data_IF_265582828923
#
_entry.id   IF_265582828923
#
_cell.length_a   1.000
_cell.length_b   1.000
_cell.length_c   1.000
_cell.angle_alpha   90.00
_cell.angle_beta   90.00
_cell.angle_gamma   90.00
#
_symmetry.space_group_name_H-M   'P 1'
#
loop_
_entity.id
_entity.type
_entity.pdbx_description
1 polymer ?
#
# COMPACT_ATOMS: atom_id res chain seq x y z
N UNK A 1 20.84 -14.92 -25.34
CA UNK A 1 19.32 -14.64 -25.45
C UNK A 1 18.88 -15.26 -23.72
N UNK A 2 19.24 -16.08 -22.96
CA UNK A 2 19.28 -16.77 -21.52
C UNK A 2 18.88 -15.39 -20.32
N UNK A 3 19.50 -14.40 -20.71
CA UNK A 3 19.53 -13.06 -19.91
C UNK A 3 18.27 -12.53 -19.93
N UNK A 4 18.12 -11.98 -21.33
CA UNK A 4 16.88 -11.08 -21.38
C UNK A 4 15.42 -11.97 -21.09
N UNK A 5 15.19 -13.03 -21.25
CA UNK A 5 13.86 -14.13 -21.01
C UNK A 5 13.68 -13.97 -19.64
N UNK A 6 14.73 -13.88 -18.67
CA UNK A 6 15.02 -14.24 -17.01
C UNK A 6 14.53 -12.45 -17.12
N UNK A 7 14.96 -11.40 -17.36
CA UNK A 7 14.88 -10.00 -17.24
C UNK A 7 13.72 -9.56 -17.39
N UNK A 8 12.94 -10.14 -18.52
CA UNK A 8 11.36 -10.05 -18.66
C UNK A 8 10.42 -11.24 -17.94
N UNK A 9 10.85 -11.95 -17.11
CA UNK A 9 9.91 -12.41 -16.54
C UNK A 9 10.08 -11.90 -15.11
N UNK A 10 11.35 -11.43 -14.60
CA UNK A 10 11.56 -10.04 -13.32
C UNK A 10 10.93 -8.80 -13.44
N UNK A 11 10.55 -8.36 -14.83
CA UNK A 11 9.77 -7.19 -14.88
C UNK A 11 8.32 -7.31 -14.67
N UNK A 12 8.27 -8.68 -15.56
CA UNK A 12 6.75 -8.66 -15.50
C UNK A 12 5.57 -9.32 -13.35
N UNK A 13 7.06 -10.26 -13.32
CA UNK A 13 6.67 -10.41 -11.40
C UNK A 13 6.26 -8.80 -10.91
N UNK A 14 7.36 -7.88 -10.95
CA UNK A 14 7.67 -7.03 -10.45
C UNK A 14 5.95 -5.45 -10.53
N UNK A 15 6.04 -5.97 -11.94
CA UNK A 15 4.50 -4.87 -12.47
C UNK A 15 3.24 -5.50 -11.76
N UNK A 16 3.22 -6.73 -11.38
CA UNK A 16 2.83 -7.52 -10.36
C UNK A 16 2.59 -6.87 -8.86
N UNK A 17 3.68 -6.77 -8.41
CA UNK A 17 3.36 -6.89 -6.87
C UNK A 17 3.20 -5.18 -6.93
N UNK A 18 4.22 -4.48 -7.51
CA UNK A 18 3.43 -2.73 -8.00
C UNK A 18 2.26 -2.18 -8.33
N UNK A 19 1.23 -3.13 -8.61
CA UNK A 19 0.14 -3.34 -8.77
C UNK A 19 -0.64 -3.33 -7.56
N UNK A 20 -0.58 -4.54 -6.94
CA UNK A 20 -1.35 -5.15 -6.01
C UNK A 20 -1.34 -4.19 -4.76
N UNK A 21 0.29 -3.88 -4.97
CA UNK A 21 0.52 -2.98 -3.50
C UNK A 21 -0.07 -1.24 -3.59
N UNK A 22 0.03 -0.86 -4.87
CA UNK A 22 -0.78 0.51 -5.13
C UNK A 22 -2.15 0.63 -4.94
N UNK A 23 -2.83 -0.44 -5.52
CA UNK A 23 -4.02 -0.70 -5.28
C UNK A 23 -4.72 -0.64 -3.98
N UNK A 24 -3.54 -1.68 -3.25
CA UNK A 24 -4.09 -2.00 -1.61
C UNK A 24 -3.76 -0.52 -0.98
N UNK A 25 -2.83 0.03 -1.60
CA UNK A 25 -2.60 1.65 -0.68
C UNK A 25 -3.58 2.64 -0.96
N UNK A 26 -4.00 2.71 -2.19
CA UNK A 26 -5.31 3.78 -2.66
C UNK A 26 -6.28 3.24 -1.75
N UNK A 27 -6.93 1.82 -1.93
CA UNK A 27 -8.12 1.82 -1.99
C UNK A 27 -8.89 1.93 -0.30
N UNK A 28 -9.69 2.91 -0.16
CA UNK A 28 -10.12 3.05 1.48
C UNK A 28 -11.06 1.84 1.92
N UNK A 29 -10.95 0.55 1.19
CA UNK A 29 -11.82 -0.27 1.59
C UNK A 29 -11.36 -1.68 2.70
N UNK A 30 -10.00 -1.61 3.16
CA UNK A 30 -9.25 -2.30 4.42
C UNK A 30 -10.19 -3.12 5.09
N UNK A 31 -11.61 -2.38 5.69
CA UNK A 31 -12.28 -2.79 6.36
C UNK A 31 -13.81 -2.35 5.99
N UNK A 32 -14.84 -3.32 5.92
CA UNK A 32 -16.36 -3.08 4.85
C UNK A 32 -17.18 -3.03 6.05
N UNK A 33 -18.00 -2.16 6.61
CA UNK A 33 -18.68 -2.14 7.37
C UNK A 33 -20.51 -2.20 6.07
N UNK A 34 -21.60 -2.95 6.42
CA UNK A 34 -22.14 -2.30 5.31
C UNK A 34 -23.98 -2.46 6.38
N UNK A 35 -23.40 -2.74 7.96
CA UNK A 35 -24.83 -2.87 8.57
C UNK A 35 -25.06 -2.42 9.47
N UNK A 36 -25.87 -1.42 9.63
CA UNK A 36 -26.48 -0.21 10.80
C UNK A 36 -26.47 -0.69 11.99
N UNK A 37 -25.49 -0.32 12.98
CA UNK A 37 -25.26 -1.24 14.31
C UNK A 37 -26.68 -1.44 15.32
N UNK A 38 -27.23 -1.64 16.11
CA UNK A 38 -28.06 -1.81 16.98
C UNK A 38 -28.31 0.27 18.10
N UNK A 39 -27.16 0.69 18.09
CA UNK A 39 -26.79 1.55 18.92
C UNK A 39 -27.59 2.98 18.20
N UNK A 40 -27.46 2.77 16.41
CA UNK A 40 -28.14 3.23 15.31
C UNK A 40 -29.22 3.34 14.85
N UNK A 41 -29.61 2.18 15.09
CA UNK A 41 -31.44 1.72 14.81
C UNK A 41 -32.45 2.83 14.76
N UNK A 42 -32.84 2.97 13.43
CA UNK A 42 -34.24 3.97 13.70
C UNK A 42 -33.83 5.86 13.09
N UNK A 43 -32.30 5.77 13.60
CA UNK A 43 -31.41 6.85 13.22
C UNK A 43 -31.06 7.02 12.07
N UNK A 44 -30.16 5.52 11.46
CA UNK A 44 -30.09 5.44 10.59
C UNK A 44 -30.59 3.86 9.36
N UNK A 45 -31.13 4.34 7.92
CA UNK A 45 -31.46 3.47 7.90
C UNK A 45 -30.45 2.30 6.21
N UNK A 46 -29.29 3.37 5.69
CA UNK A 46 -28.20 2.59 5.02
C UNK A 46 -26.88 2.89 5.87
N UNK A 47 -26.09 2.26 5.90
CA UNK A 47 -24.58 2.41 6.02
C UNK A 47 -23.90 1.79 5.10
N UNK A 48 -22.73 2.37 4.37
CA UNK A 48 -21.62 2.13 3.79
C UNK A 48 -20.35 2.23 4.21
N UNK A 49 -19.63 1.60 5.58
CA UNK A 49 -18.16 2.59 5.87
C UNK A 49 -16.82 1.51 5.31
N UNK A 50 -16.35 2.37 4.81
CA UNK A 50 -14.96 1.80 4.12
C UNK A 50 -14.02 2.45 4.70
N UNK A 51 -12.80 1.64 5.82
CA UNK A 51 -11.86 2.04 6.36
C UNK A 51 -10.61 1.79 5.73
N UNK A 52 -9.71 2.62 5.28
CA UNK A 52 -8.85 2.57 4.56
C UNK A 52 -7.43 2.80 5.45
N UNK A 53 -6.17 2.79 5.05
CA UNK A 53 -5.24 3.16 5.62
C UNK A 53 -4.69 4.59 5.70
N UNK A 54 -5.39 5.47 4.89
CA UNK A 54 -5.41 7.12 4.44
C UNK A 54 -6.40 7.56 5.22
N UNK A 55 -7.33 7.16 5.62
CA UNK A 55 -8.55 7.68 5.47
C UNK A 55 -9.83 6.44 5.58
N UNK A 56 -11.15 7.35 5.91
CA UNK A 56 -12.09 6.28 5.42
C UNK A 56 -13.01 7.26 4.38
N UNK A 57 -14.51 6.39 4.07
CA UNK A 57 -15.41 6.65 3.37
C UNK A 57 -16.40 6.05 3.78
N UNK A 58 -17.58 6.85 4.02
CA UNK A 58 -18.58 6.36 4.57
C UNK A 58 -19.91 6.77 3.14
N UNK A 59 -20.89 6.25 3.51
CA UNK A 59 -22.34 6.20 2.57
C UNK A 59 -23.40 5.63 3.97
N UNK A 60 -23.96 6.88 3.96
CA UNK A 60 -24.79 6.41 5.13
C UNK A 60 -26.75 7.37 4.44
N UNK A 61 -27.31 6.93 4.66
CA UNK A 61 -28.53 7.44 4.29
C UNK A 61 -29.30 7.20 5.79
N UNK A 62 -29.88 8.42 6.49
CA UNK A 62 -30.41 8.96 7.68
C UNK A 62 -32.08 9.07 7.36
N UNK A 63 -32.81 8.50 8.34
CA UNK A 63 -34.23 8.32 8.84
C UNK A 63 -34.56 9.86 9.21
N UNK A 64 -34.87 10.70 8.73
CA UNK A 64 -35.88 11.72 9.04
C UNK A 64 -36.71 11.77 9.30
N UNK A 65 -37.40 10.81 9.43
CA UNK A 65 -38.93 10.44 10.39
C UNK A 65 -38.46 10.57 11.63
N UNK A 66 -37.51 10.21 12.15
CA UNK A 66 -37.33 9.76 13.54
C UNK A 66 -36.28 10.97 14.39
N UNK A 67 -35.68 11.45 13.26
CA UNK A 67 -34.43 12.46 13.51
C UNK A 67 -34.52 14.27 13.11
N UNK A 68 -35.60 14.42 13.51
CA UNK A 68 -36.25 15.65 12.96
C UNK A 68 -35.25 16.91 12.77
N UNK A 69 -35.05 17.53 11.61
CA UNK A 69 -33.90 19.05 11.24
C UNK A 69 -34.87 19.94 11.45
N UNK A 70 -34.84 20.45 12.63
CA UNK A 70 -35.80 21.58 13.02
C UNK A 70 -35.44 22.55 11.93
N UNK A 71 -36.66 23.00 11.28
CA UNK A 71 -36.88 24.02 10.22
C UNK A 71 -37.12 23.39 8.86
N UNK A 72 -37.30 22.22 8.49
CA UNK A 72 -37.63 21.74 7.02
C UNK A 72 -38.73 20.86 7.49
N UNK A 73 -40.21 21.04 6.84
CA UNK A 73 -41.25 20.30 6.95
C UNK A 73 -40.93 19.24 5.57
N UNK A 74 -39.88 18.86 5.45
CA UNK A 74 -39.78 18.36 4.03
C UNK A 74 -38.89 16.74 4.56
N UNK A 75 -40.10 15.51 4.54
CA UNK A 75 -39.40 13.88 4.72
C UNK A 75 -38.58 14.02 3.66
N UNK A 76 -37.75 13.88 3.47
CA UNK A 76 -36.41 13.72 2.26
C UNK A 76 -35.44 13.02 3.19
N UNK A 77 -35.23 11.43 3.10
CA UNK A 77 -33.82 10.61 3.72
C UNK A 77 -32.82 11.62 3.36
N UNK A 78 -31.79 11.81 4.18
CA UNK A 78 -30.70 12.95 3.79
C UNK A 78 -29.82 11.74 3.48
N UNK A 79 -29.09 11.74 2.47
CA UNK A 79 -28.14 10.79 2.48
C UNK A 79 -26.87 11.41 1.96
N UNK A 80 -25.94 10.77 2.89
CA UNK A 80 -24.21 11.55 2.66
C UNK A 80 -23.45 10.40 2.21
N UNK A 81 -22.60 11.09 1.23
CA UNK A 81 -21.02 10.33 0.88
C UNK A 81 -20.46 10.89 0.72
N UNK A 82 -18.92 10.86 1.57
CA UNK A 82 -18.39 11.58 2.16
C UNK A 82 -16.83 10.53 2.64
N UNK A 83 -15.68 11.32 2.50
CA UNK A 83 -14.04 10.41 2.20
C UNK A 83 -13.22 11.56 3.64
N UNK A 84 -12.69 11.02 4.58
CA UNK A 84 -12.31 11.40 5.12
C UNK A 84 -10.67 11.11 5.46
N UNK A 85 -9.95 12.08 5.64
CA UNK A 85 -8.30 12.01 5.54
C UNK A 85 -7.85 11.64 7.06
N UNK A 86 -7.59 10.46 7.62
CA UNK A 86 -6.83 10.30 9.07
C UNK A 86 -5.31 12.05 9.25
N UNK A 87 -4.54 11.52 8.33
CA UNK A 87 -3.24 12.77 8.77
C UNK A 87 -3.50 14.08 8.29
N UNK A 88 -4.38 13.73 6.72
CA UNK A 88 -4.09 15.82 6.44
C UNK A 88 -5.92 16.14 6.49
N UNK A 89 -5.70 17.50 6.83
CA UNK A 89 -7.29 18.23 6.58
C UNK A 89 -8.06 18.14 5.14
N UNK A 90 -8.79 17.74 5.12
CA UNK A 90 -9.86 17.79 4.06
C UNK A 90 -11.30 18.89 4.55
N UNK A 91 -11.43 19.90 4.27
CA UNK A 91 -12.41 20.63 4.22
C UNK A 91 -14.10 20.02 4.05
N UNK A 92 -14.78 19.16 4.74
CA UNK A 92 -15.77 18.58 4.52
C UNK A 92 -17.01 18.58 5.41
N UNK A 93 -17.62 18.41 5.41
CA UNK A 93 -19.34 18.34 6.00
C UNK A 93 -19.01 17.30 7.37
N UNK A 94 -19.18 17.03 8.48
CA UNK A 94 -19.53 15.74 9.10
C UNK A 94 -20.64 16.15 9.74
N UNK A 95 -21.61 14.86 10.04
CA UNK A 95 -22.66 14.56 10.51
C UNK A 95 -23.17 14.32 11.92
N UNK A 96 -23.60 15.41 12.84
CA UNK A 96 -23.24 14.62 14.27
C UNK A 96 -25.19 14.80 14.41
N UNK A 97 -25.33 13.61 15.78
CA UNK A 97 -26.86 13.81 16.08
C UNK A 97 -26.56 13.94 17.55
N UNK A 98 -27.21 14.94 18.05
CA UNK A 98 -27.70 15.25 19.22
C UNK A 98 -29.16 14.85 19.30
N UNK A 99 -29.92 16.07 19.15
CA UNK A 99 -31.18 16.08 19.42
C UNK A 99 -31.95 16.10 18.34
N UNK A 100 -30.83 16.71 17.09
CA UNK A 100 -31.21 17.21 15.84
C UNK A 100 -29.89 16.76 14.95
N UNK A 101 -30.32 16.62 13.44
CA UNK A 101 -28.90 16.70 12.98
C UNK A 101 -28.17 17.55 12.40
N UNK A 102 -27.05 18.26 12.72
CA UNK A 102 -26.14 19.14 12.40
C UNK A 102 -25.44 18.74 11.32
N UNK A 103 -24.88 19.34 10.49
CA UNK A 103 -23.72 19.39 9.92
C UNK A 103 -22.68 20.46 10.58
N UNK A 104 -21.62 19.79 11.34
CA UNK A 104 -20.46 20.69 11.44
C UNK A 104 -19.66 20.79 10.31
N UNK A 105 -18.41 22.01 9.99
CA UNK A 105 -17.83 22.14 9.26
C UNK A 105 -16.77 21.33 9.67
N UNK A 106 -15.77 20.42 9.10
CA UNK A 106 -14.75 19.62 9.61
C UNK A 106 -13.99 19.65 8.51
N UNK A 107 -12.70 21.05 9.52
CA UNK A 107 -11.79 21.67 8.28
C UNK A 107 -10.33 21.09 8.80
N UNK A 108 -10.24 20.26 10.35
CA UNK A 108 -8.86 19.66 10.35
C UNK A 108 -8.90 17.77 9.93
N UNK A 109 -7.79 17.46 10.31
CA UNK A 109 -7.73 16.16 9.56
C UNK A 109 -8.51 14.90 10.84
N UNK A 110 -8.92 13.84 10.92
CA UNK A 110 -9.56 12.92 11.76
C UNK A 110 -8.78 12.90 12.62
N UNK A 111 -7.34 12.54 12.87
CA UNK A 111 -6.50 12.39 13.98
C UNK A 111 -6.41 13.83 14.81
N UNK A 112 -6.60 14.93 14.13
CA UNK A 112 -6.04 16.20 15.09
C UNK A 112 -7.53 16.15 15.90
N UNK A 113 -8.58 16.30 15.37
CA UNK A 113 -10.08 16.55 15.99
C UNK A 113 -10.08 15.09 16.81
N UNK A 114 -9.80 14.10 16.77
CA UNK A 114 -10.01 12.96 17.60
C UNK A 114 -9.04 13.62 18.92
N UNK A 115 -7.62 13.80 18.84
CA UNK A 115 -6.83 13.85 19.68
C UNK A 115 -7.47 15.43 20.94
N UNK A 116 -8.15 16.05 19.99
CA UNK A 116 -8.98 16.98 20.92
C UNK A 116 -10.17 17.40 21.66
N UNK A 117 -11.12 16.14 20.76
CA UNK A 117 -12.24 15.46 21.39
C UNK A 117 -12.68 14.33 21.10
N UNK A 118 -12.04 13.38 21.34
CA UNK A 118 -11.95 11.90 21.16
C UNK A 118 -13.42 11.29 21.11
N UNK A 119 -14.09 11.48 21.92
CA UNK A 119 -15.97 11.26 22.28
C UNK A 119 -16.65 11.71 20.74
N UNK A 120 -16.29 13.16 20.53
CA UNK A 120 -17.26 13.82 19.75
C UNK A 120 -16.85 12.84 18.33
N UNK A 121 -15.41 12.60 17.99
CA UNK A 121 -14.49 12.35 17.10
C UNK A 121 -15.05 11.01 16.49
N UNK A 122 -14.86 9.85 17.66
CA UNK A 122 -15.56 8.58 17.06
C UNK A 122 -17.21 8.50 17.37
N UNK A 123 -18.02 9.28 18.38
CA UNK A 123 -19.14 9.06 17.78
C UNK A 123 -19.54 9.39 16.40
N UNK A 124 -19.11 10.50 15.76
CA UNK A 124 -19.63 11.21 14.54
C UNK A 124 -19.30 10.03 13.54
N UNK A 125 -18.00 9.70 13.61
CA UNK A 125 -17.55 8.51 12.19
C UNK A 125 -18.47 7.73 13.01
N UNK A 126 -18.65 6.84 13.98
CA UNK A 126 -19.30 5.46 14.17
C UNK A 126 -20.56 5.52 13.62
N UNK A 127 -21.54 6.94 13.95
CA UNK A 127 -22.89 6.78 13.38
C UNK A 127 -22.59 6.79 11.79
N UNK A 128 -21.58 6.99 11.25
CA UNK A 128 -21.70 7.52 10.13
C UNK A 128 -21.28 6.49 8.96
N UNK A 129 -20.36 5.09 9.79
CA UNK A 129 -19.85 4.01 9.31
C UNK A 129 -20.77 2.99 9.59
N UNK A 130 -21.69 3.38 10.64
CA UNK A 130 -22.37 1.85 11.57
C UNK A 130 -21.71 1.56 12.31
N UNK A 131 -20.52 1.56 12.48
CA UNK A 131 -20.01 0.48 13.43
C UNK A 131 -20.13 1.10 15.05
N UNK A 132 -20.19 0.47 16.20
CA UNK A 132 -20.31 1.05 17.58
C UNK A 132 -19.25 1.99 17.83
N UNK A 133 -19.76 3.00 18.63
CA UNK A 133 -18.96 4.02 19.01
C UNK A 133 -17.63 3.77 20.07
N UNK A 134 -17.88 2.66 20.54
CA UNK A 134 -16.48 2.45 21.27
C UNK A 134 -15.74 1.81 20.26
N UNK A 135 -15.88 0.49 19.37
CA UNK A 135 -15.20 0.17 18.64
C UNK A 135 -14.48 1.24 17.22
N UNK A 136 -14.94 2.39 17.15
CA UNK A 136 -14.57 2.82 16.09
C UNK A 136 -13.64 3.85 17.32
N UNK A 137 -13.65 4.48 18.55
CA UNK A 137 -12.63 4.64 19.12
C UNK A 137 -11.50 4.26 19.14
N UNK A 138 -11.52 2.41 19.58
CA UNK A 138 -10.29 1.71 19.89
C UNK A 138 -9.60 2.01 18.21
N UNK A 139 -10.48 1.67 17.26
CA UNK A 139 -9.72 1.75 16.00
C UNK A 139 -9.26 3.34 15.75
N UNK A 140 -9.45 4.70 16.06
CA UNK A 140 -9.08 5.53 15.82
C UNK A 140 -7.65 6.10 16.32
N UNK A 141 -7.56 5.03 18.41
CA UNK A 141 -6.70 5.21 19.01
C UNK A 141 -5.55 4.41 18.25
N UNK A 142 -5.68 3.50 17.79
CA UNK A 142 -4.85 2.38 17.33
C UNK A 142 -4.18 3.48 15.80
N UNK A 143 -5.12 3.95 14.99
CA UNK A 143 -4.44 4.61 13.69
C UNK A 143 -3.99 5.71 13.77
N UNK A 144 -4.16 6.93 14.54
CA UNK A 144 -3.67 7.92 15.27
C UNK A 144 -2.48 7.70 15.87
N UNK A 145 -2.37 6.46 16.29
CA UNK A 145 -1.50 6.59 17.46
C UNK A 145 -0.08 6.67 16.48
N UNK A 146 1.07 6.93 16.88
CA UNK A 146 2.37 6.75 16.87
C UNK A 146 2.48 5.18 15.91
N UNK A 147 1.91 4.00 15.98
CA UNK A 147 2.15 3.03 15.63
C UNK A 147 1.23 3.08 14.30
N UNK A 148 0.27 3.59 14.24
CA UNK A 148 -1.06 3.97 12.99
C UNK A 148 0.52 4.55 11.97
N UNK A 149 0.65 5.91 12.23
CA UNK A 149 1.76 6.53 11.76
C UNK A 149 3.12 5.82 11.19
N UNK A 150 3.25 4.91 11.50
CA UNK A 150 4.65 4.08 11.47
C UNK A 150 3.89 3.30 10.38
N UNK A 151 2.63 3.04 10.32
CA UNK A 151 2.44 1.67 9.63
C UNK A 151 2.03 2.58 8.37
N UNK A 152 1.47 3.57 7.95
CA UNK A 152 1.23 4.22 7.12
C UNK A 152 2.52 4.99 6.13
N UNK A 153 3.62 4.89 6.63
CA UNK A 153 5.01 5.46 6.72
C UNK A 153 5.64 3.76 6.12
N UNK A 154 5.25 3.26 5.99
CA UNK A 154 5.78 1.21 6.14
C UNK A 154 5.08 0.53 4.69
N UNK A 155 3.95 1.22 4.73
CA UNK A 155 3.35 0.95 3.23
C UNK A 155 3.73 1.64 2.08
N UNK A 156 4.33 2.47 2.43
CA UNK A 156 4.38 4.08 1.65
C UNK A 156 6.12 3.37 0.94
N UNK A 157 6.83 2.86 2.25
CA UNK A 157 7.97 2.98 1.88
C UNK A 157 8.08 1.41 1.28
N UNK A 158 7.17 0.70 1.15
CA UNK A 158 7.18 -0.73 1.26
C UNK A 158 7.04 -0.49 -0.61
N UNK A 159 5.84 0.06 -1.03
CA UNK A 159 5.31 0.78 -2.13
C UNK A 159 6.44 1.42 -3.08
N UNK A 160 7.22 1.97 -2.45
CA UNK A 160 8.43 3.23 -3.30
C UNK A 160 9.26 2.32 -3.75
N UNK A 161 9.85 1.64 -2.99
CA UNK A 161 11.10 0.78 -2.82
C UNK A 161 10.65 -0.86 -3.88
N UNK A 162 9.30 -0.77 -4.11
CA UNK A 162 8.83 -2.02 -4.74
C UNK A 162 9.44 -1.15 -6.65
N UNK A 163 8.24 -0.26 -5.96
CA UNK A 163 8.44 0.58 -7.95
C UNK A 163 10.04 1.02 -8.02
N UNK A 164 11.14 1.52 -7.45
CA UNK A 164 11.98 1.61 -7.80
C UNK A 164 12.97 0.63 -8.26
N UNK A 165 12.38 -1.07 -7.64
CA UNK A 165 13.26 -1.41 -8.01
C UNK A 165 12.47 -2.04 -9.37
N UNK A 166 11.25 -2.13 -9.82
CA UNK A 166 10.66 -1.88 -11.14
C UNK A 166 11.68 -1.45 -12.02
N UNK A 167 11.64 -0.11 -11.55
CA UNK A 167 12.28 0.81 -12.71
C UNK A 167 14.35 0.70 -13.05
N UNK A 168 14.84 0.15 -12.17
CA UNK A 168 15.77 -0.30 -12.13
C UNK A 168 15.89 -1.61 -12.71
N UNK A 169 14.81 -2.71 -13.04
CA UNK A 169 14.96 -3.73 -13.64
C UNK A 169 14.62 -3.67 -15.23
N UNK A 170 14.03 -2.59 -15.47
CA UNK A 170 13.25 -1.80 -16.88
C UNK A 170 14.82 -1.32 -17.05
N UNK A 171 15.17 -0.64 -16.55
CA UNK A 171 16.85 0.19 -17.07
C UNK A 171 17.92 -0.75 -17.32
N UNK A 172 17.83 -1.97 -16.21
CA UNK A 172 19.19 -3.23 -16.08
C UNK A 172 18.66 -4.07 -17.87
N UNK A 173 17.47 -4.48 -18.47
CA UNK A 173 16.91 -4.96 -19.22
C UNK A 173 17.28 -4.39 -20.71
N UNK A 174 17.04 -2.97 -20.73
CA UNK A 174 16.68 -2.15 -21.68
C UNK A 174 18.16 -1.35 -22.09
N UNK A 175 18.82 -0.74 -21.37
CA UNK A 175 19.56 -0.01 -22.07
C UNK A 175 21.29 -0.17 -20.86
N UNK A 176 21.34 -1.66 -19.71
CA UNK A 176 22.75 -2.08 -19.10
C UNK A 176 22.34 -3.65 -19.25
N UNK A 177 22.68 -4.12 -19.94
CA UNK A 177 22.26 -5.40 -20.26
C UNK A 177 23.66 -6.35 -19.27
N UNK A 178 24.89 -5.89 -19.28
CA UNK A 178 26.01 -6.17 -18.96
C UNK A 178 26.21 -5.44 -17.31
N UNK A 179 25.63 -4.80 -16.66
CA UNK A 179 25.63 -4.86 -15.49
C UNK A 179 24.87 -5.04 -14.19
N UNK A 180 25.88 -6.26 -13.68
CA UNK A 180 24.98 -7.05 -12.70
C UNK A 180 24.43 -6.14 -11.36
N UNK A 181 25.18 -5.35 -10.83
CA UNK A 181 25.11 -3.98 -10.24
C UNK A 181 23.40 -3.73 -9.86
N UNK A 182 23.09 -3.43 -11.14
CA UNK A 182 21.05 -3.13 -11.18
C UNK A 182 20.67 -3.93 -10.55
N UNK A 183 20.16 -5.40 -10.93
CA UNK A 183 19.46 -6.55 -10.96
C UNK A 183 19.78 -6.47 -9.29
N UNK A 184 21.20 -6.45 -8.80
CA UNK A 184 21.85 -6.60 -7.18
C UNK A 184 20.80 -5.72 -6.05
N UNK A 185 20.80 -3.68 -6.51
CA UNK A 185 20.38 -3.30 -5.74
C UNK A 185 18.87 -3.52 -6.24
N UNK A 186 17.97 -3.88 -6.97
CA UNK A 186 16.98 -4.21 -7.62
C UNK A 186 16.38 -5.28 -5.97
N UNK A 187 16.91 -6.03 -6.07
CA UNK A 187 16.84 -7.40 -4.99
C UNK A 187 16.82 -6.69 -3.51
N UNK A 188 17.93 -6.05 -3.41
CA UNK A 188 17.99 -5.08 -1.95
C UNK A 188 16.63 -4.29 -1.55
N UNK A 189 16.39 -3.99 -3.21
CA UNK A 189 15.10 -2.63 -2.56
C UNK A 189 13.92 -3.58 -2.39
N UNK A 190 14.01 -4.87 -3.18
CA UNK A 190 12.16 -5.61 -3.17
C UNK A 190 12.41 -6.70 -1.66
N UNK A 191 13.70 -6.93 -0.83
CA UNK A 191 14.09 -7.68 -0.34
C UNK A 191 13.31 -6.55 1.19
N UNK A 192 13.80 -5.28 0.87
CA UNK A 192 13.35 -3.85 2.64
C UNK A 192 12.00 -4.17 2.24
N UNK A 193 11.44 -4.08 0.79
CA UNK A 193 10.08 -3.96 0.81
C UNK A 193 9.24 -5.10 1.49
N UNK A 194 9.58 -6.39 1.31
CA UNK A 194 9.02 -7.38 1.87
C UNK A 194 9.21 -7.52 3.54
N UNK A 195 10.38 -7.02 3.89
CA UNK A 195 10.28 -6.52 5.31
C UNK A 195 9.16 -5.73 6.07
N UNK A 196 9.16 -4.25 5.45
CA UNK A 196 8.73 -3.38 5.56
C UNK A 196 6.75 -3.96 5.60
N UNK A 197 6.89 -4.56 4.46
CA UNK A 197 5.17 -5.29 4.24
C UNK A 197 4.99 -6.53 5.40
N UNK A 198 6.39 -7.08 6.09
CA UNK A 198 5.93 -8.05 6.54
C UNK A 198 5.60 -7.20 8.80
N UNK A 199 6.29 -6.51 8.80
CA UNK A 199 6.21 -5.39 9.64
C UNK A 199 5.11 -5.16 10.02
N UNK A 200 4.53 -4.28 9.21
CA UNK A 200 3.09 -3.58 8.70
C UNK A 200 2.13 -4.83 8.81
N UNK A 201 2.14 -5.69 8.40
CA UNK A 201 1.01 -6.93 8.47
C UNK A 201 1.23 -7.20 9.98
N UNK A 202 1.92 -7.44 10.56
CA UNK A 202 2.14 -7.65 12.25
C UNK A 202 1.34 -6.06 12.63
N UNK A 203 1.23 -5.01 12.43
CA UNK A 203 1.36 -3.75 13.01
C UNK A 203 -0.19 -3.79 12.72
N UNK A 204 -0.76 -3.96 11.68
CA UNK A 204 -2.16 -3.93 11.23
C UNK A 204 -3.05 -5.13 12.00
N UNK A 205 -2.89 -6.28 12.01
CA UNK A 205 -3.58 -7.33 12.55
C UNK A 205 -4.02 -7.13 13.93
N UNK A 206 -3.84 -6.32 14.81
CA UNK A 206 -4.50 -6.66 15.84
C UNK A 206 -5.43 -5.13 16.11
N UNK A 207 -5.43 -4.34 15.44
CA UNK A 207 -6.16 -3.10 15.34
C UNK A 207 -7.55 -3.28 14.29
N UNK A 208 -7.10 -4.21 13.39
CA UNK A 208 -8.25 -5.27 12.08
C UNK A 208 -8.93 -6.27 12.53
N UNK A 209 -7.92 -6.87 13.85
CA UNK A 209 -8.80 -7.89 14.41
C UNK A 209 -9.86 -7.48 15.45
N UNK A 210 -9.45 -6.46 16.36
CA UNK A 210 -10.45 -5.38 17.14
C UNK A 210 -11.56 -4.88 16.53
N UNK A 211 -11.59 -4.32 15.48
CA UNK A 211 -12.41 -3.73 14.14
C UNK A 211 -13.33 -5.39 13.97
N UNK A 212 -12.87 -5.86 13.69
CA UNK A 212 -13.77 -7.49 13.12
C UNK A 212 -14.66 -7.78 14.23
N UNK A 213 -13.60 -7.92 15.75
CA UNK A 213 -14.39 -8.68 16.82
C UNK A 213 -15.75 -7.43 16.93
N UNK A 214 -15.30 -6.47 17.15
CA UNK A 214 -17.10 -5.48 17.23
C UNK A 214 -17.86 -5.81 16.49
N UNK A 215 -18.03 -6.36 15.40
CA UNK A 215 -19.56 -6.56 14.94
C UNK A 215 -19.74 -7.66 13.85
N UNK A 216 -20.11 -8.84 13.99
CA UNK A 216 -20.01 -9.91 12.94
C UNK A 216 -20.11 -9.52 11.31
N UNK A 217 -20.73 -8.45 11.56
CA UNK A 217 -21.11 -7.37 9.82
C UNK A 217 -19.73 -7.21 9.34
N UNK A 218 -18.55 -6.87 10.30
CA UNK A 218 -17.94 -6.05 10.03
C UNK A 218 -17.08 -6.91 8.82
N UNK A 219 -16.32 -6.98 7.80
CA UNK A 219 -15.86 -7.89 6.72
C UNK A 219 -14.17 -7.14 6.45
N UNK A 220 -13.38 -7.86 6.20
CA UNK A 220 -11.77 -7.12 5.19
C UNK A 220 -12.29 -7.39 3.97
N UNK A 221 -12.14 -6.29 3.44
CA UNK A 221 -12.04 -6.29 2.10
C UNK A 221 -11.29 -6.29 0.99
N UNK A 222 -11.26 -5.76 0.01
CA UNK A 222 -10.28 -6.79 -1.01
C UNK A 222 -8.85 -6.28 -1.03
N UNK A 223 -8.93 -5.04 -0.52
CA UNK A 223 -7.40 -4.03 -0.33
C UNK A 223 -6.07 -4.97 0.54
N UNK A 224 -7.08 -5.80 1.48
CA UNK A 224 -6.42 -6.57 2.96
C UNK A 224 -5.54 -7.69 2.19
N UNK A 225 -6.41 -8.73 0.96
CA UNK A 225 -6.54 -9.68 0.64
C UNK A 225 -5.06 -9.13 -1.08
N UNK A 226 -5.25 -8.56 -1.18
CA UNK A 226 -4.46 -7.78 -2.21
C UNK A 226 -2.81 -7.51 -1.74
N UNK A 227 -2.78 -7.25 -0.31
CA UNK A 227 -1.61 -6.67 0.40
C UNK A 227 -1.00 -8.30 0.68
N UNK A 228 -1.79 -8.87 0.91
CA UNK A 228 -0.69 -10.01 1.11
C UNK A 228 -0.46 -10.97 0.16
N UNK A 229 -1.53 -10.52 -1.25
CA UNK A 229 -0.90 -11.44 -2.45
C UNK A 229 0.24 -10.83 -3.07
N UNK A 230 0.43 -9.33 -2.94
CA UNK A 230 1.65 -8.44 -3.34
C UNK A 230 2.87 -8.92 -2.23
N UNK A 231 2.88 -9.24 -1.09
CA UNK A 231 4.15 -9.87 -0.26
C UNK A 231 4.01 -11.11 -0.96
N UNK A 232 3.30 -11.93 -1.22
CA UNK A 232 3.48 -13.61 -1.78
C UNK A 232 4.52 -13.53 -2.97
N UNK A 233 3.61 -12.38 -3.93
CA UNK A 233 4.36 -12.61 -5.07
C UNK A 233 5.76 -11.37 -5.06
N UNK A 234 6.08 -10.88 -3.81
CA UNK A 234 7.29 -10.02 -3.88
C UNK A 234 8.30 -11.05 -3.24
N UNK A 235 8.26 -12.04 -2.38
CA UNK A 235 8.86 -12.89 -2.44
C UNK A 235 9.46 -13.62 -3.26
N UNK A 236 8.22 -14.69 -4.05
CA UNK A 236 8.73 -14.88 -5.59
C UNK A 236 9.20 -14.32 -6.67
N UNK A 237 9.14 -12.84 -6.25
CA UNK A 237 10.17 -11.95 -7.45
C UNK A 237 11.48 -11.77 -7.04
N UNK A 238 11.76 -11.72 -5.82
CA UNK A 238 13.01 -11.44 -5.31
C UNK A 238 13.61 -13.22 -5.43
N UNK A 239 13.16 -14.23 -5.70
CA UNK A 239 13.97 -15.02 -6.16
C UNK A 239 13.97 -15.44 -7.88
N UNK A 240 13.47 -14.36 -8.40
CA UNK A 240 13.18 -14.71 -9.98
C UNK A 240 14.34 -13.57 -10.45
N UNK A 241 14.32 -12.43 -9.68
CA UNK A 241 15.49 -11.21 -9.77
C UNK A 241 16.60 -11.96 -9.22
N UNK A 242 17.36 -12.91 -8.34
CA UNK A 242 18.14 -13.42 -8.25
C UNK A 242 18.49 -14.24 -8.79
N UNK A 243 17.53 -14.92 -9.90
CA UNK A 243 18.13 -15.64 -11.14
C UNK A 243 18.35 -15.26 -12.30
N UNK A 244 17.83 -13.81 -12.56
CA UNK A 244 18.19 -12.97 -13.45
C UNK A 244 19.92 -12.13 -13.13
N UNK A 245 20.17 -11.94 -11.58
CA UNK A 245 21.23 -11.42 -11.39
C UNK A 245 22.73 -12.51 -12.05
N UNK A 246 22.19 -13.64 -11.45
CA UNK A 246 23.04 -14.68 -11.64
C UNK A 246 23.04 -15.06 -12.67
N UNK A 247 22.41 -14.58 -13.95
CA UNK A 247 22.57 -14.88 -15.28
C UNK A 247 23.22 -13.78 -15.98
N UNK A 248 22.90 -12.83 -15.44
CA UNK A 248 24.21 -11.29 -15.95
C UNK A 248 25.06 -11.79 -15.52
N UNK A 249 25.49 -11.77 -13.89
CA UNK A 249 27.04 -12.14 -13.81
C UNK A 249 27.48 -12.81 -14.53
N UNK A 250 26.87 -14.27 -15.04
CA UNK A 250 27.60 -15.31 -15.57
C UNK A 250 28.21 -14.78 -17.00
N UNK A 251 26.68 -14.03 -17.65
CA UNK A 251 27.64 -13.44 -18.96
C UNK A 251 28.71 -12.30 -18.96
N UNK A 252 28.39 -11.83 -18.05
CA UNK A 252 29.84 -10.72 -17.59
C UNK A 252 31.04 -11.14 -17.42
N UNK A 253 31.22 -12.53 -16.57
CA UNK A 253 32.44 -12.83 -16.88
C UNK A 253 33.13 -13.76 -17.70
N UNK A 254 31.78 -14.44 -18.57
CA UNK A 254 32.14 -14.91 -19.78
C UNK A 254 32.82 -13.97 -20.26
N UNK A 255 32.35 -12.63 -20.66
CA UNK A 255 32.84 -11.63 -21.39
C UNK A 255 34.04 -11.02 -21.29
N UNK A 256 34.57 -10.85 -20.13
CA UNK A 256 35.74 -10.86 -19.17
C UNK A 256 36.72 -11.42 -19.37
N UNK A 257 36.56 -12.89 -19.27
CA UNK A 257 37.82 -14.04 -20.09
C UNK A 257 37.97 -14.18 -21.29
N UNK A 258 36.78 -13.96 -22.26
CA UNK A 258 37.48 -14.03 -23.68
C UNK A 258 38.00 -12.86 -24.05
N UNK A 259 37.83 -11.79 -22.99
CA UNK A 259 39.18 -10.10 -23.46
C UNK A 259 40.10 -10.60 -22.76
N UNK A 260 40.52 -11.20 -21.35
CA UNK A 260 42.05 -11.43 -21.02
C UNK A 260 42.53 -12.12 -22.38
N UNK A 261 41.91 -13.95 -22.50
CA UNK A 261 42.10 -14.19 -23.77
C UNK A 261 42.75 -13.55 -25.18
N UNK A 262 41.71 -12.59 -25.43
CA UNK A 262 42.07 -12.16 -26.71
C UNK A 262 43.36 -11.36 -26.46
N UNK A 263 43.15 -10.65 -25.23
CA UNK A 263 44.58 -9.37 -24.95
C UNK A 263 45.81 -10.57 -25.08
N UNK A 264 45.83 -11.94 -24.44
CA UNK A 264 47.01 -12.68 -24.28
C UNK A 264 47.12 -13.44 -25.91
N UNK A 265 46.75 -13.73 -26.52
CA UNK A 265 46.60 -14.30 -28.21
C UNK A 265 47.30 -12.67 -28.87
N UNK A 266 47.09 -11.69 -28.55
CA UNK A 266 47.35 -10.44 -29.20
C UNK A 266 49.02 -10.11 -28.46
N UNK A 267 49.46 -10.32 -27.43
CA UNK A 267 50.34 -10.46 -27.21
C UNK A 267 51.59 -11.32 -27.35
N UNK A 268 50.90 -12.87 -27.37
CA UNK A 268 51.95 -13.52 -27.89
C UNK A 268 52.45 -13.19 -29.27
N UNK A 269 51.45 -12.74 -30.08
CA UNK A 269 51.19 -12.91 -31.67
C UNK A 269 52.73 -11.66 -31.59
N UNK A 270 52.36 -10.90 -31.36
CA UNK A 270 53.25 -9.26 -31.32
C UNK A 270 54.80 -10.26 -30.56
N UNK A 271 54.97 -10.75 -29.52
CA UNK A 271 56.01 -11.34 -29.34
C UNK A 271 56.91 -12.32 -29.98
N UNK A 272 55.78 -13.46 -30.87
CA UNK A 272 56.33 -13.64 -32.03
C UNK A 272 56.89 -12.65 -33.33
N UNK A 273 56.22 -11.56 -33.46
CA UNK A 273 56.51 -11.23 -34.59
C UNK A 273 57.93 -10.14 -34.38
N UNK A 274 58.35 -9.76 -33.24
CA UNK A 274 59.29 -9.23 -33.02
C UNK A 274 60.55 -10.02 -32.91
N UNK A 275 60.58 -11.34 -32.51
CA UNK A 275 61.53 -12.71 -32.64
C UNK A 275 62.17 -12.74 -33.82
N UNK A 276 60.88 -12.48 -34.72
CA UNK A 276 61.50 -12.80 -36.02
C UNK A 276 62.66 -11.70 -36.89
N UNK A 277 62.28 -10.32 -36.67
CA UNK A 277 62.85 -9.25 -37.31
C UNK A 277 64.42 -9.04 -36.57
N UNK A 278 64.48 -9.94 -35.51
CA UNK A 278 65.74 -9.84 -35.01
C UNK A 278 66.84 -11.31 -35.30
N UNK A 279 66.38 -11.60 -36.45
CA UNK A 279 66.99 -13.02 -37.52
C UNK A 279 67.26 -12.67 -38.86
N UNK A 280 67.96 -11.37 -38.84
CA UNK A 280 68.55 -10.35 -40.55
C UNK A 280 69.80 -9.99 -40.22
#
# INVERSE_FOLDING_TARGET
>A
MGSARKGASSIAVMVLVVAFGFVALVMPSWVTNSVVDAEWEGRVKRVQGDLGLWGLCADVDFDNARVLIPGKDSVVDFSMRTCYSYFWPIDNEIVRIETVIKKDAYTTSICDHFHTNDDRASKALAIMTGIPSSSMKDFLDASCSGTGKAVAALVLSATLLNLLALVLLIVGVCCCQTRASLPLVARYMVNLGIVCSAVMSFLMLSPLRKAKASSPHVSYGLPLYLEFTAFFVACFAGCVIERFECSVKKSANAVDTDKRLQDKMRHQHLVSKTNRTDIV
#
